data_IF_892305422761
#
_entry.id   IF_892305422761
#
_cell.length_a   1.000
_cell.length_b   1.000
_cell.length_c   1.000
_cell.angle_alpha   90.00
_cell.angle_beta   90.00
_cell.angle_gamma   90.00
#
_symmetry.space_group_name_H-M   'P 1'
#
loop_
_entity.id
_entity.type
_entity.pdbx_description
1 polymer ?
#
# COMPACT_ATOMS: atom_id res chain seq x y z
N UNK A 1 13.58 -22.58 20.10
CA UNK A 1 12.70 -21.49 18.98
C UNK A 1 11.68 -20.40 19.57
N UNK A 2 11.89 -19.50 19.43
CA UNK A 2 10.54 -18.89 20.29
C UNK A 2 9.60 -18.67 19.44
N UNK A 3 8.55 -19.18 19.99
CA UNK A 3 7.16 -18.98 18.97
C UNK A 3 6.40 -17.95 18.99
N UNK A 4 7.31 -16.53 18.71
CA UNK A 4 6.18 -15.23 19.14
C UNK A 4 5.65 -15.28 17.92
N UNK A 5 4.09 -14.81 17.95
CA UNK A 5 3.61 -14.18 16.54
C UNK A 5 4.65 -13.35 15.73
N UNK A 6 4.71 -13.49 14.38
CA UNK A 6 5.62 -12.77 13.28
C UNK A 6 5.40 -11.31 13.64
N UNK A 7 7.01 -11.16 13.94
CA UNK A 7 7.26 -9.34 14.38
C UNK A 7 7.14 -8.79 13.05
N UNK A 8 6.07 -7.63 12.95
CA UNK A 8 6.48 -6.43 11.74
C UNK A 8 7.68 -6.62 11.49
N UNK A 9 8.21 -6.84 9.79
CA UNK A 9 9.49 -6.68 9.51
C UNK A 9 9.60 -5.18 9.04
N UNK A 10 8.55 -4.56 8.58
CA UNK A 10 8.93 -2.83 8.86
C UNK A 10 7.50 -2.51 9.22
N UNK A 11 7.06 -0.91 9.58
CA UNK A 11 5.87 -0.31 9.82
C UNK A 11 6.71 1.26 9.54
N UNK A 12 5.43 2.14 8.58
CA UNK A 12 5.31 3.17 8.90
C UNK A 12 4.49 3.87 9.15
N UNK A 13 4.32 4.92 9.93
CA UNK A 13 3.47 5.82 10.14
C UNK A 13 3.39 7.23 9.56
N UNK A 14 2.10 7.65 9.41
CA UNK A 14 2.48 8.91 8.46
C UNK A 14 1.06 9.90 8.97
N UNK A 15 1.02 10.66 9.57
CA UNK A 15 0.09 11.36 9.39
C UNK A 15 -0.36 12.45 8.76
N UNK A 16 -1.48 12.69 7.72
CA UNK A 16 -1.81 13.52 6.92
C UNK A 16 -3.10 14.52 7.33
N UNK A 17 -3.59 15.39 6.77
CA UNK A 17 -4.72 16.14 6.57
C UNK A 17 -5.06 16.50 5.42
N UNK A 18 -6.51 16.15 4.78
CA UNK A 18 -6.76 16.36 3.20
C UNK A 18 -7.01 17.98 3.35
N UNK A 19 -6.41 18.84 2.29
CA UNK A 19 -6.78 19.88 1.98
C UNK A 19 -8.30 19.76 1.23
N UNK A 20 -8.48 18.94 0.35
CA UNK A 20 -9.53 18.63 -0.31
C UNK A 20 -9.71 17.25 0.41
N UNK A 21 -11.71 16.96 0.36
CA UNK A 21 -12.58 15.98 0.64
C UNK A 21 -11.92 15.25 -0.65
N UNK A 22 -11.68 13.79 -0.65
CA UNK A 22 -11.23 13.11 -1.67
C UNK A 22 -12.92 12.46 -2.29
N UNK A 23 -12.62 12.20 -3.88
CA UNK A 23 -14.11 11.69 -4.40
C UNK A 23 -13.90 10.40 -4.56
N UNK A 24 -15.00 9.61 -3.55
CA UNK A 24 -15.27 8.13 -3.50
C UNK A 24 -14.26 8.06 -2.66
N UNK A 25 -13.61 6.41 -3.10
CA UNK A 25 -12.89 5.70 -2.62
C UNK A 25 -11.46 6.21 -2.25
N UNK A 26 -10.55 5.91 -1.08
CA UNK A 26 -9.07 6.46 -1.48
C UNK A 26 -8.59 5.03 -1.38
N UNK A 27 -7.38 4.81 -2.01
CA UNK A 27 -6.77 3.48 -2.55
C UNK A 27 -5.25 3.43 -1.61
N UNK A 28 -4.46 2.55 -1.63
CA UNK A 28 -3.29 2.56 -1.12
C UNK A 28 -2.87 1.90 -3.06
N UNK A 29 -2.24 2.39 -3.64
CA UNK A 29 -1.15 2.15 -4.96
C UNK A 29 -0.10 1.33 -4.72
N UNK A 30 0.65 0.60 -5.10
CA UNK A 30 1.63 0.18 -5.77
C UNK A 30 1.91 -0.26 -7.23
N UNK A 31 2.92 0.55 -7.27
CA UNK A 31 3.22 0.45 -9.22
C UNK A 31 4.68 0.26 -9.62
N UNK A 32 4.36 -0.25 -10.49
CA UNK A 32 5.85 -0.09 -11.64
C UNK A 32 6.01 0.59 -12.61
N UNK A 33 7.28 1.37 -13.03
CA UNK A 33 6.52 2.56 -14.39
C UNK A 33 7.43 2.20 -14.88
N UNK A 34 9.11 1.81 -15.04
CA UNK A 34 9.94 1.32 -16.21
C UNK A 34 9.14 0.89 -17.51
N UNK A 35 8.14 -0.07 -16.68
CA UNK A 35 7.46 -0.79 -17.88
C UNK A 35 6.87 -2.39 -17.58
N UNK A 36 6.46 -3.19 -18.25
CA UNK A 36 5.65 -4.44 -17.81
C UNK A 36 6.22 -5.46 -17.05
N UNK A 37 5.64 -6.29 -16.65
CA UNK A 37 6.29 -7.00 -16.18
C UNK A 37 7.10 -8.28 -16.76
N UNK A 38 8.60 -8.17 -16.91
CA UNK A 38 9.01 -9.56 -17.70
C UNK A 38 9.24 -10.89 -17.36
N UNK A 39 8.23 -11.77 -17.00
CA UNK A 39 7.43 -12.45 -16.59
C UNK A 39 7.79 -13.79 -17.01
N UNK A 40 8.62 -14.84 -17.16
CA UNK A 40 8.37 -16.23 -17.75
C UNK A 40 7.43 -16.74 -17.11
N UNK A 41 6.94 -18.11 -17.47
CA UNK A 41 6.03 -18.71 -16.74
C UNK A 41 6.07 -19.09 -15.88
N UNK A 42 7.22 -19.63 -15.60
CA UNK A 42 7.34 -19.74 -14.04
C UNK A 42 7.51 -18.55 -12.68
N UNK A 43 7.99 -17.41 -13.44
CA UNK A 43 7.22 -16.51 -12.09
C UNK A 43 6.23 -15.91 -12.53
N UNK A 44 5.52 -16.12 -13.69
CA UNK A 44 4.18 -15.89 -13.54
C UNK A 44 3.46 -16.12 -12.61
N UNK A 45 3.48 -17.43 -12.67
CA UNK A 45 2.85 -18.69 -11.79
C UNK A 45 3.18 -18.26 -10.37
N UNK A 46 4.80 -18.36 -9.86
CA UNK A 46 4.14 -17.36 -8.31
C UNK A 46 3.92 -15.63 -8.11
N UNK A 47 3.77 -15.07 -8.85
CA UNK A 47 3.38 -13.58 -8.95
C UNK A 47 1.87 -13.65 -8.68
N UNK A 48 0.94 -14.83 -9.69
CA UNK A 48 -0.45 -15.05 -9.27
C UNK A 48 -0.70 -15.95 -8.01
N UNK A 49 0.45 -16.80 -7.30
CA UNK A 49 -0.19 -17.48 -6.13
C UNK A 49 0.25 -16.05 -5.07
N UNK A 50 1.40 -15.55 -4.85
CA UNK A 50 1.52 -14.37 -4.11
C UNK A 50 0.04 -13.34 -4.00
N UNK A 51 -0.11 -12.83 -5.64
CA UNK A 51 -1.16 -11.89 -5.46
C UNK A 51 -2.92 -12.68 -5.11
N UNK A 52 -2.76 -14.18 -5.13
CA UNK A 52 -3.97 -14.95 -4.64
C UNK A 52 -3.83 -14.83 -3.02
N UNK A 53 -2.74 -14.91 -2.66
CA UNK A 53 -2.71 -15.07 -0.91
C UNK A 53 -3.01 -13.50 -0.66
N UNK A 54 -2.65 -12.61 -1.14
CA UNK A 54 -3.15 -10.98 -0.86
C UNK A 54 -4.69 -10.71 -0.96
N UNK A 55 -4.90 -11.32 -2.32
CA UNK A 55 -6.77 -10.75 -2.69
C UNK A 55 -8.08 -12.11 -1.39
N UNK A 56 -6.78 -13.10 -1.19
CA UNK A 56 -7.83 -14.02 -0.05
C UNK A 56 -7.72 -12.70 1.45
N UNK A 57 -6.81 -12.14 2.04
CA UNK A 57 -6.28 -11.52 2.81
C UNK A 57 -7.37 -9.99 2.68
N UNK A 58 -7.46 -9.54 1.38
CA UNK A 58 -8.57 -8.67 2.13
C UNK A 58 -9.95 -8.64 1.71
N UNK A 59 -10.48 -9.63 0.74
CA UNK A 59 -11.81 -10.13 0.89
C UNK A 59 -11.72 -11.07 2.17
N UNK A 60 -11.10 -11.80 2.97
CA UNK A 60 -11.21 -11.56 4.56
C UNK A 60 -11.44 -10.32 5.34
N UNK A 61 -11.16 -9.32 4.97
CA UNK A 61 -11.34 -7.72 5.86
C UNK A 61 -12.76 -7.06 4.70
N UNK A 62 -13.17 -8.03 3.35
CA UNK A 62 -14.34 -7.44 3.00
C UNK A 62 -14.50 -6.21 2.00
N UNK A 63 -13.06 -6.15 1.49
CA UNK A 63 -12.16 -5.74 0.16
C UNK A 63 -11.63 -6.54 -0.72
N UNK A 64 -12.11 -5.91 -2.05
CA UNK A 64 -11.48 -6.29 -3.32
C UNK A 64 -9.80 -5.72 -3.62
N UNK A 65 -8.79 -6.51 -4.17
CA UNK A 65 -7.85 -6.07 -4.44
C UNK A 65 -7.51 -6.05 -5.86
N UNK A 66 -7.33 -4.70 -6.80
CA UNK A 66 -7.62 -4.32 -7.91
C UNK A 66 -5.93 -4.67 -8.29
N UNK A 67 -5.86 -5.23 -9.55
CA UNK A 67 -4.23 -5.29 -10.26
C UNK A 67 -4.32 -5.80 -11.30
N UNK A 68 -2.91 -5.98 -11.87
CA UNK A 68 -2.82 -5.96 -13.73
C UNK A 68 -0.99 -6.33 -13.31
N UNK A 69 -0.60 -6.83 -14.16
CA UNK A 69 0.71 -7.26 -14.21
C UNK A 69 1.23 -6.57 -15.46
N UNK A 70 0.46 -5.94 -15.98
CA UNK A 70 0.89 -4.80 -16.98
C UNK A 70 0.96 -5.82 -18.81
N UNK A 71 0.90 -6.84 -18.65
CA UNK A 71 0.58 -7.42 -20.04
C UNK A 71 -0.78 -7.91 -20.49
N UNK A 72 -1.45 -7.24 -20.27
CA UNK A 72 -3.08 -7.07 -20.45
C UNK A 72 -3.42 -6.54 -21.61
N UNK A 73 -3.01 -5.34 -21.66
CA UNK A 73 -3.65 -4.38 -22.59
C UNK A 73 -1.96 -3.35 -22.84
N UNK A 74 -1.57 -2.80 -23.94
CA UNK A 74 -0.22 -2.12 -24.67
C UNK A 74 -0.54 -1.26 -23.61
N UNK A 75 0.79 -0.64 -23.74
CA UNK A 75 0.73 0.25 -22.43
C UNK A 75 0.57 0.10 -20.86
N UNK A 76 -0.29 -1.01 -20.27
CA UNK A 76 -0.86 -0.62 -18.84
C UNK A 76 0.60 -0.83 -18.28
N UNK A 77 0.30 -0.69 -16.98
CA UNK A 77 2.19 -0.45 -16.19
C UNK A 77 0.80 -1.53 -14.91
N UNK A 78 2.27 -2.62 -14.67
CA UNK A 78 2.02 -3.27 -13.79
C UNK A 78 1.64 -2.77 -12.11
N UNK A 79 0.48 -2.97 -11.85
CA UNK A 79 0.10 -2.31 -10.04
C UNK A 79 -0.90 -3.00 -9.51
N UNK A 80 -0.55 -2.88 -8.21
CA UNK A 80 -1.78 -3.39 -7.31
C UNK A 80 -2.20 -1.69 -6.64
N UNK A 81 -3.74 -1.98 -6.85
CA UNK A 81 -4.76 -0.89 -6.19
C UNK A 81 -5.70 -1.65 -4.81
N UNK A 82 -5.86 -1.00 -3.73
CA UNK A 82 -6.60 -1.53 -2.58
C UNK A 82 -7.30 -0.70 -1.54
N UNK A 83 -8.24 -0.65 -1.34
CA UNK A 83 -9.27 0.57 -0.52
C UNK A 83 -8.14 0.40 0.54
N UNK A 84 -7.92 1.86 1.20
CA UNK A 84 -6.77 2.37 2.29
C UNK A 84 -7.64 1.59 3.85
N UNK A 85 -9.13 1.73 3.76
CA UNK A 85 -10.01 1.46 4.85
C UNK A 85 -9.52 -0.02 4.63
N UNK A 86 -9.43 -0.82 3.87
CA UNK A 86 -9.06 -2.22 4.51
C UNK A 86 -7.52 -2.58 4.34
N UNK A 87 -6.63 -2.16 4.28
CA UNK A 87 -5.35 -2.23 3.83
C UNK A 87 -4.48 -1.71 5.20
N UNK A 88 -4.98 -0.65 5.74
CA UNK A 88 -4.55 0.25 6.64
C UNK A 88 -4.98 0.30 8.24
N UNK A 89 -4.40 0.44 9.31
CA UNK A 89 -4.77 0.75 10.41
C UNK A 89 -4.74 1.97 10.37
N UNK A 90 -5.79 2.90 10.82
CA UNK A 90 -6.44 4.54 10.91
C UNK A 90 -6.60 4.90 11.85
N UNK A 91 -5.95 6.63 12.54
CA UNK A 91 -6.08 7.11 13.69
C UNK A 91 -6.65 8.61 13.13
N UNK A 92 -7.59 8.74 13.48
CA UNK A 92 -8.29 10.06 13.48
C UNK A 92 -8.52 10.96 14.49
N UNK A 93 -7.96 12.12 14.55
CA UNK A 93 -7.86 13.19 15.48
C UNK A 93 -8.26 14.59 15.20
N UNK A 94 -8.94 15.27 16.01
CA UNK A 94 -8.97 16.96 16.23
C UNK A 94 -7.64 17.31 15.64
N UNK A 95 -6.68 17.05 15.87
CA UNK A 95 -5.74 17.81 15.78
C UNK A 95 -4.07 16.95 15.76
N UNK A 96 -2.81 16.86 15.57
CA UNK A 96 -1.69 16.42 15.10
C UNK A 96 -2.03 15.82 16.41
N UNK A 97 -1.20 14.45 16.64
CA UNK A 97 -0.60 14.02 17.53
C UNK A 97 0.44 12.97 17.41
N UNK A 98 1.85 13.22 18.41
CA UNK A 98 2.83 12.44 18.39
C UNK A 98 2.72 11.29 17.55
N UNK A 99 3.80 11.01 17.00
CA UNK A 99 4.19 9.74 16.60
C UNK A 99 5.05 9.01 17.02
N UNK A 100 5.61 7.75 17.21
CA UNK A 100 4.31 6.88 16.91
C UNK A 100 3.19 6.40 17.72
N UNK A 101 2.19 6.68 16.85
CA UNK A 101 0.82 5.90 17.66
C UNK A 101 0.61 4.64 18.08
N UNK A 102 0.91 4.09 19.74
CA UNK A 102 1.22 2.89 20.19
C UNK A 102 -0.45 2.55 20.13
N UNK A 103 -0.84 1.28 20.16
CA UNK A 103 -2.23 0.99 20.14
C UNK A 103 -1.93 -0.42 20.29
N UNK A 104 -2.83 -1.69 21.27
CA UNK A 104 -2.79 -2.79 21.09
C UNK A 104 -3.21 -3.43 19.93
N UNK A 105 -4.40 -3.22 19.94
CA UNK A 105 -5.33 -3.73 18.24
C UNK A 105 -4.61 -3.26 17.36
N UNK A 106 -4.11 -4.47 16.41
CA UNK A 106 -3.55 -4.82 15.23
C UNK A 106 -3.99 -4.53 13.74
N UNK A 107 -5.43 -4.37 14.03
CA UNK A 107 -6.46 -3.90 13.06
C UNK A 107 -7.42 -3.16 13.18
N UNK A 108 -7.91 -1.83 12.65
CA UNK A 108 -8.69 -1.35 13.22
C UNK A 108 -8.49 0.41 12.38
N UNK A 109 -9.93 1.38 12.60
CA UNK A 109 -9.85 2.30 12.85
C UNK A 109 -10.58 3.32 13.83
N UNK A 110 -9.76 4.17 14.65
CA UNK A 110 -10.32 4.81 15.79
C UNK A 110 -9.94 6.18 15.36
N UNK A 111 -11.39 7.14 16.84
CA UNK A 111 -11.10 8.47 16.82
C UNK A 111 -10.35 9.18 18.29
N UNK A 112 -9.62 9.68 18.39
CA UNK A 112 -9.55 10.34 19.71
C UNK A 112 -10.03 11.31 20.00
N UNK A 113 -10.85 10.72 20.92
CA UNK A 113 -12.27 11.88 21.79
C UNK A 113 -11.68 11.38 23.43
N UNK A 114 -11.79 12.77 23.45
CA UNK A 114 -11.42 13.01 24.79
C UNK A 114 -9.86 12.24 25.64
N UNK A 115 -9.24 12.31 25.16
CA UNK A 115 -7.60 11.04 25.33
C UNK A 115 -7.64 9.80 24.96
N UNK A 116 -8.62 9.46 24.51
CA UNK A 116 -9.24 8.20 24.40
C UNK A 116 -9.18 7.60 22.89
N UNK A 117 -8.64 6.67 22.32
CA UNK A 117 -9.23 6.32 20.68
C UNK A 117 -10.23 5.51 21.15
N UNK A 118 -11.22 5.73 20.74
CA UNK A 118 -12.30 5.03 20.37
C UNK A 118 -13.00 4.55 18.91
N UNK A 119 -13.36 3.20 18.68
CA UNK A 119 -13.46 2.92 17.39
C UNK A 119 -14.67 3.28 16.60
N UNK A 120 -14.31 3.53 15.56
CA UNK A 120 -15.18 4.24 14.49
C UNK A 120 -15.12 3.21 12.91
N UNK A 121 -16.27 3.33 12.43
CA UNK A 121 -16.59 2.88 11.13
C UNK A 121 -15.94 2.88 10.02
N UNK A 122 -15.71 1.96 9.04
CA UNK A 122 -14.92 2.05 8.05
C UNK A 122 -15.50 2.43 6.91
N UNK A 123 -16.21 3.80 6.73
CA UNK A 123 -16.86 4.00 5.58
C UNK A 123 -16.33 4.55 4.50
N UNK A 124 -16.80 4.72 3.46
CA UNK A 124 -15.94 5.36 2.55
C UNK A 124 -15.92 7.16 2.74
N UNK A 125 -16.82 7.74 2.86
CA UNK A 125 -16.89 9.13 3.16
C UNK A 125 -16.03 9.47 4.68
N UNK A 126 -15.06 7.99 5.31
CA UNK A 126 -14.40 8.18 6.08
C UNK A 126 -13.47 9.66 6.30
N UNK A 127 -12.83 9.81 5.10
CA UNK A 127 -12.05 11.28 4.86
C UNK A 127 -12.63 12.51 4.75
N UNK A 128 -12.16 13.68 5.31
CA UNK A 128 -12.35 14.97 5.75
C UNK A 128 -11.60 15.89 5.49
N UNK A 129 -11.90 17.57 5.39
CA UNK A 129 -10.57 18.14 5.31
C UNK A 129 -10.08 19.01 7.05
N UNK A 130 -10.93 18.36 8.00
CA UNK A 130 -11.03 19.10 9.29
C UNK A 130 -10.31 18.19 10.12
N UNK A 131 -10.39 16.77 9.94
CA UNK A 131 -9.58 15.64 10.86
C UNK A 131 -8.00 15.44 10.27
N UNK A 132 -6.98 15.34 11.09
CA UNK A 132 -6.06 15.14 11.07
C UNK A 132 -6.28 13.40 10.94
N UNK A 133 -5.41 12.74 9.60
CA UNK A 133 -5.16 10.94 9.77
C UNK A 133 -4.08 10.42 9.55
N UNK A 134 -4.16 9.55 10.97
CA UNK A 134 -2.63 8.78 10.87
C UNK A 134 -2.98 7.29 10.56
N UNK A 135 -2.14 7.35 9.37
CA UNK A 135 -2.16 5.84 8.33
C UNK A 135 -1.01 5.02 8.82
N UNK A 136 -0.92 3.70 8.74
CA UNK A 136 -0.35 3.11 9.48
C UNK A 136 -0.12 2.09 8.69
N UNK A 137 0.49 1.48 8.27
CA UNK A 137 1.15 0.21 7.04
C UNK A 137 2.17 -0.49 7.97
N UNK A 138 1.94 -1.99 8.05
CA UNK A 138 2.97 -2.64 8.75
C UNK A 138 2.60 -3.93 7.83
N UNK A 139 3.59 -4.61 7.57
CA UNK A 139 3.55 -5.98 6.86
C UNK A 139 4.47 -7.01 7.87
N UNK A 140 4.06 -8.31 7.68
CA UNK A 140 5.13 -9.45 7.96
C UNK A 140 5.58 -10.32 6.68
N UNK A 141 4.91 -9.64 5.85
CA UNK A 141 5.26 -10.27 4.22
C UNK A 141 6.57 -9.42 3.33
N UNK A 142 6.74 -8.46 4.23
CA UNK A 142 7.47 -7.53 3.10
C UNK A 142 8.60 -7.26 3.91
N UNK A 143 9.89 -7.21 3.55
CA UNK A 143 11.13 -6.87 4.27
C UNK A 143 11.44 -5.90 3.18
N UNK A 144 11.34 -4.94 3.04
CA UNK A 144 11.76 -3.86 2.26
C UNK A 144 13.24 -3.30 2.28
N UNK A 145 14.06 -3.72 3.56
CA UNK A 145 14.97 -3.29 3.66
C UNK A 145 16.16 -4.40 3.06
N UNK A 146 15.43 -5.38 2.92
CA UNK A 146 16.09 -7.02 2.42
C UNK A 146 16.18 -7.30 0.65
N UNK A 147 15.16 -6.22 0.51
CA UNK A 147 13.80 -6.47 -0.65
C UNK A 147 13.08 -7.69 -1.12
N UNK A 148 12.72 -8.36 0.22
CA UNK A 148 12.44 -9.83 -0.38
C UNK A 148 10.29 -10.06 0.54
N UNK A 149 9.97 -10.45 -0.46
CA UNK A 149 8.81 -11.01 0.32
C UNK A 149 9.16 -12.39 1.26
N UNK A 150 8.65 -12.39 2.92
CA UNK A 150 8.78 -13.43 3.80
C UNK A 150 7.97 -14.03 3.96
N UNK A 151 8.09 -14.82 4.81
CA UNK A 151 6.57 -15.45 5.34
C UNK A 151 5.97 -15.96 4.38
N UNK A 152 5.82 -15.98 3.71
CA UNK A 152 4.61 -16.38 2.36
C UNK A 152 3.87 -17.44 2.58
N UNK A 153 2.52 -17.67 2.52
CA UNK A 153 2.04 -19.11 3.06
C UNK A 153 2.16 -20.04 1.81
N UNK A 154 2.96 -21.19 2.11
CA UNK A 154 3.03 -22.35 0.79
C UNK A 154 4.57 -21.94 0.16
N UNK A 155 4.78 -20.87 0.06
CA UNK A 155 5.99 -20.22 -1.05
C UNK A 155 7.32 -19.99 0.08
N UNK A 156 7.42 -19.84 1.26
CA UNK A 156 8.48 -18.99 2.02
C UNK A 156 8.89 -17.59 1.43
N UNK A 157 10.16 -17.26 1.04
CA UNK A 157 10.50 -16.50 1.27
C UNK A 157 11.02 -16.36 -0.44
N UNK A 158 10.55 -15.01 -0.96
CA UNK A 158 11.17 -14.69 -2.34
C UNK A 158 11.75 -13.46 -2.31
N UNK A 159 12.66 -13.43 -3.11
CA UNK A 159 13.48 -11.81 -3.99
C UNK A 159 12.08 -11.02 -4.59
N UNK A 160 11.79 -9.94 -4.41
CA UNK A 160 11.11 -8.79 -4.99
C UNK A 160 11.84 -8.52 -6.40
N UNK A 161 13.42 -8.19 -6.50
CA UNK A 161 13.35 -8.85 -7.61
C UNK A 161 13.37 -9.62 -9.04
N UNK A 162 13.01 -10.76 -8.29
CA UNK A 162 12.77 -12.22 -9.08
C UNK A 162 11.15 -11.52 -9.97
N UNK A 163 10.40 -10.64 -8.97
CA UNK A 163 9.14 -10.35 -9.96
C UNK A 163 9.30 -8.41 -10.43
N UNK A 164 9.70 -7.85 -9.65
CA UNK A 164 9.82 -6.52 -9.91
C UNK A 164 11.21 -5.72 -10.77
N UNK A 165 12.03 -7.02 -10.70
CA UNK A 165 13.61 -6.87 -11.78
C UNK A 165 14.12 -5.47 -11.10
N UNK A 166 14.99 -4.80 -11.54
CA UNK A 166 15.18 -3.73 -11.02
C UNK A 166 14.56 -2.40 -10.53
N UNK A 167 13.49 -2.56 -10.76
CA UNK A 167 12.49 -1.12 -11.00
C UNK A 167 12.28 -0.64 -9.28
N UNK A 168 12.42 0.67 -9.28
CA UNK A 168 11.89 1.38 -8.54
C UNK A 168 10.42 0.80 -7.93
N UNK A 169 9.72 0.28 -6.86
CA UNK A 169 8.39 0.63 -6.37
C UNK A 169 8.02 2.26 -5.87
N UNK A 170 6.78 2.15 -6.64
CA UNK A 170 6.16 3.23 -6.49
C UNK A 170 4.52 3.08 -5.01
N UNK A 171 4.82 3.72 -4.37
CA UNK A 171 3.68 3.71 -3.23
C UNK A 171 2.53 4.76 -3.73
N UNK A 172 1.64 4.34 -3.70
CA UNK A 172 0.82 6.01 -3.63
C UNK A 172 -0.57 6.31 -3.08
N UNK A 173 -1.07 7.39 -2.56
CA UNK A 173 -2.10 7.09 -1.99
C UNK A 173 -3.31 8.29 -2.91
N UNK A 174 -4.16 7.60 -3.02
CA UNK A 174 -5.51 8.38 -4.34
C UNK A 174 -6.46 8.19 -4.63
N UNK A 175 -7.40 8.85 -5.25
CA UNK A 175 -9.12 7.97 -5.36
C UNK A 175 -8.92 8.71 -7.08
N UNK A 176 -9.79 7.94 -7.45
CA UNK A 176 -10.39 7.89 -8.81
C UNK A 176 -10.88 9.10 -9.60
N UNK A 177 -11.19 10.07 -8.57
CA UNK A 177 -11.68 11.52 -8.71
C UNK A 177 -13.32 11.69 -9.40
N UNK A 178 -13.93 12.56 -9.67
CA UNK A 178 -15.20 13.23 -10.06
C UNK A 178 -15.72 12.21 -10.75
N UNK A 179 -15.41 11.39 -11.48
CA UNK A 179 -16.05 10.44 -12.48
C UNK A 179 -16.19 9.12 -11.85
N UNK A 180 -16.11 8.65 -10.73
CA UNK A 180 -16.13 7.23 -10.18
C UNK A 180 -17.10 5.94 -11.03
N UNK A 181 -17.89 6.72 -11.79
CA UNK A 181 -19.16 5.99 -12.03
C UNK A 181 -18.79 4.80 -13.30
N UNK A 182 -17.50 5.42 -13.91
CA UNK A 182 -16.90 4.30 -15.16
C UNK A 182 -15.46 4.44 -14.56
N UNK A 183 -15.17 4.35 -13.65
CA UNK A 183 -14.12 4.06 -13.02
C UNK A 183 -13.39 2.61 -12.85
N UNK A 184 -14.42 1.40 -12.74
CA UNK A 184 -14.71 0.18 -13.17
C UNK A 184 -13.99 -0.19 -14.82
N UNK A 185 -14.11 0.64 -15.60
CA UNK A 185 -14.12 0.56 -17.07
C UNK A 185 -12.86 1.72 -17.57
N UNK A 186 -12.33 2.76 -16.70
CA UNK A 186 -11.21 3.76 -17.14
C UNK A 186 -10.21 3.36 -16.29
N UNK A 187 -9.08 2.27 -17.10
CA UNK A 187 -8.15 2.10 -16.25
C UNK A 187 -7.33 2.98 -16.95
N UNK A 188 -7.58 4.35 -17.10
CA UNK A 188 -6.46 5.63 -17.09
C UNK A 188 -6.00 5.91 -16.02
N UNK A 189 -4.41 5.52 -15.59
CA UNK A 189 -3.67 6.22 -14.77
C UNK A 189 -3.34 7.71 -14.57
N UNK A 190 -3.39 8.80 -15.91
CA UNK A 190 -3.98 9.81 -15.73
C UNK A 190 -5.32 10.29 -15.17
N UNK A 191 -5.83 9.92 -14.97
CA UNK A 191 -7.63 10.37 -14.40
C UNK A 191 -7.38 10.64 -12.40
N UNK A 192 -6.43 9.73 -11.59
CA UNK A 192 -6.08 9.13 -10.51
C UNK A 192 -5.34 10.90 -9.63
N UNK A 193 -5.80 11.42 -8.70
CA UNK A 193 -5.54 12.24 -8.11
C UNK A 193 -4.80 11.67 -7.20
N UNK A 194 -3.75 11.86 -6.49
CA UNK A 194 -2.31 11.25 -6.06
C UNK A 194 -2.66 12.21 -4.78
N UNK A 195 -2.84 11.99 -3.52
CA UNK A 195 -2.71 12.49 -2.32
C UNK A 195 -0.94 12.82 -1.56
N UNK A 196 -0.42 11.62 -1.82
CA UNK A 196 1.03 10.84 -2.22
C UNK A 196 1.10 10.10 -2.62
N UNK A 197 2.88 9.97 -2.73
CA UNK A 197 3.55 9.49 -3.30
C UNK A 197 5.06 9.09 -2.41
N UNK A 198 5.37 7.86 -2.60
CA UNK A 198 7.05 7.40 -2.44
C UNK A 198 7.34 6.50 -2.85
N UNK A 199 8.72 6.55 -3.55
CA UNK A 199 9.39 5.54 -4.39
C UNK A 199 10.30 5.51 -3.69
N UNK A 200 10.07 3.50 -3.60
CA UNK A 200 10.87 2.67 -2.78
C UNK A 200 11.94 2.15 -3.44
N UNK A 201 13.41 1.93 -3.23
CA UNK A 201 14.92 1.77 -4.19
C UNK A 201 14.56 0.45 -3.57
N UNK A 202 15.18 -0.59 -4.45
CA UNK A 202 15.66 -1.80 -4.54
C UNK A 202 17.45 -1.27 -4.26
N UNK A 203 18.08 -2.05 -2.86
CA UNK A 203 18.88 -2.37 -2.46
C UNK A 203 20.42 -1.76 -3.14
N UNK A 204 20.24 -2.13 -4.55
CA UNK A 204 21.27 -1.91 -5.45
C UNK A 204 21.41 -0.20 -6.40
N UNK A 205 20.35 0.29 -6.32
CA UNK A 205 20.07 1.52 -6.64
C UNK A 205 19.96 2.89 -4.90
N UNK A 206 20.15 2.25 -3.98
CA UNK A 206 20.35 3.13 -3.21
C UNK A 206 21.72 3.82 -3.11
N UNK A 207 22.77 2.58 -3.65
CA UNK A 207 23.98 3.66 -3.18
C UNK A 207 24.51 4.74 -3.98
N UNK A 208 23.53 4.66 -5.07
CA UNK A 208 24.18 5.60 -6.41
C UNK A 208 23.53 6.99 -5.88
N UNK A 209 22.93 6.98 -5.78
CA UNK A 209 22.39 8.35 -4.72
C UNK A 209 23.19 8.88 -3.82
N UNK A 210 23.68 7.93 -3.20
CA UNK A 210 24.76 8.70 -2.28
C UNK A 210 25.63 9.43 -2.47
N UNK A 211 26.16 8.92 -3.77
CA UNK A 211 27.66 9.15 -4.49
C UNK A 211 26.94 10.68 -5.25
N UNK A 212 25.84 10.47 -5.81
CA UNK A 212 25.43 11.90 -6.75
C UNK A 212 25.24 13.21 -5.36
N UNK A 213 24.68 12.91 -4.03
CA UNK A 213 24.57 14.24 -2.82
C UNK A 213 25.92 14.20 -2.32
N UNK A 214 26.87 13.67 -2.50
CA UNK A 214 28.36 14.01 -2.17
C UNK A 214 29.04 14.71 -3.04
N UNK A 215 28.47 14.94 -4.29
CA UNK A 215 29.40 15.85 -5.47
C UNK A 215 28.78 17.62 -5.37
#
# INVERSE_FOLDING_TARGET
EVSGPPTACWEIQLQVRFKVVPKGSVFVGFELRDGPLQLGIFTRGIARAVLGVGQSMARQRGADIRYTLGDEKEGERPHIAIPVTAFLRMFRSDGPVPLPIMHPDKNGTWHLSQGSWLPIERAADLFDTEHYFTLVFNTTYIDFYLWKFVSIPALGSLDLATLCGSQALHTLIYDDGEDGRDAAEAEDFQRRRAFLEMELLPPHARHEQDEDVAR
#
